data_IF_364409189845
#
_entry.id   IF_364409189845
#
_cell.length_a   1.000
_cell.length_b   1.000
_cell.length_c   1.000
_cell.angle_alpha   90.00
_cell.angle_beta   90.00
_cell.angle_gamma   90.00
#
_symmetry.space_group_name_H-M   'P 1'
#
loop_
_entity.id
_entity.type
_entity.pdbx_description
1 polymer ?
#
# COMPACT_ATOMS: atom_id res chain seq x y z
N UNK A 1 0.77 13.62 -9.61
CA UNK A 1 1.63 13.12 -9.62
C UNK A 1 2.63 11.56 -9.41
N UNK A 2 2.33 11.58 -7.83
CA UNK A 2 3.00 9.95 -7.53
C UNK A 2 2.45 9.19 -7.29
N UNK A 3 1.21 9.29 -7.41
CA UNK A 3 0.46 8.06 -7.38
C UNK A 3 -0.15 7.80 -8.85
N UNK A 4 0.43 8.72 -9.89
CA UNK A 4 0.06 8.52 -11.03
C UNK A 4 1.28 7.72 -12.16
N UNK A 5 2.21 8.38 -11.05
CA UNK A 5 4.37 7.75 -11.16
C UNK A 5 4.40 5.95 -10.66
N UNK A 6 3.20 5.96 -10.07
CA UNK A 6 3.21 4.56 -9.27
C UNK A 6 2.27 3.34 -10.03
N UNK A 7 0.88 4.07 -10.38
CA UNK A 7 0.19 3.71 -11.06
C UNK A 7 0.90 2.75 -12.89
N UNK A 8 1.72 3.84 -13.04
CA UNK A 8 2.19 3.62 -14.79
C UNK A 8 3.64 3.18 -14.27
N UNK A 9 4.16 3.02 -13.69
CA UNK A 9 5.59 2.35 -13.07
C UNK A 9 5.34 0.69 -13.40
N UNK A 10 6.81 0.36 -14.11
CA UNK A 10 6.93 -0.84 -14.01
C UNK A 10 7.81 -1.42 -13.10
N UNK A 11 7.70 -1.44 -12.12
CA UNK A 11 8.95 -1.67 -11.29
C UNK A 11 9.32 -3.24 -11.26
N UNK A 12 10.13 -3.53 -11.65
CA UNK A 12 10.68 -4.93 -10.92
C UNK A 12 11.56 -5.21 -9.92
N UNK A 13 12.54 -5.93 -9.92
CA UNK A 13 12.25 -6.52 -7.97
C UNK A 13 13.28 -5.67 -7.90
N UNK A 14 14.40 -4.97 -8.65
CA UNK A 14 15.59 -3.86 -8.08
C UNK A 14 15.03 -2.66 -7.67
N UNK A 15 13.79 -2.23 -8.36
CA UNK A 15 13.39 -1.36 -7.93
C UNK A 15 12.19 -1.24 -6.62
N UNK A 16 11.79 -2.25 -5.83
CA UNK A 16 11.23 -2.08 -4.89
C UNK A 16 11.31 -1.56 -3.26
N UNK A 17 12.55 -1.20 -3.44
CA UNK A 17 12.27 -0.24 -2.47
C UNK A 17 12.33 1.50 -2.67
N UNK A 18 12.52 1.75 -3.93
CA UNK A 18 12.22 3.04 -5.04
C UNK A 18 10.72 3.31 -4.66
N UNK A 19 10.22 1.85 -4.77
CA UNK A 19 8.38 2.07 -5.10
C UNK A 19 7.94 1.77 -3.99
N UNK A 20 8.52 1.64 -2.52
CA UNK A 20 8.35 1.24 -0.88
C UNK A 20 8.35 3.04 -0.62
N UNK A 21 9.50 3.72 -0.46
CA UNK A 21 9.84 5.12 -0.82
C UNK A 21 8.53 5.91 -1.56
N UNK A 22 8.35 6.05 -2.45
CA UNK A 22 7.16 6.34 -3.14
C UNK A 22 5.89 6.45 -2.21
N UNK A 23 5.56 5.04 -2.10
CA UNK A 23 4.19 5.31 -1.21
C UNK A 23 4.61 5.36 0.19
N UNK A 24 5.62 5.51 1.33
CA UNK A 24 6.04 6.09 1.95
C UNK A 24 5.93 7.55 1.80
N UNK A 25 6.13 8.37 0.95
CA UNK A 25 6.18 10.05 0.95
C UNK A 25 4.98 10.26 0.49
N UNK A 26 3.95 9.56 -0.46
CA UNK A 26 2.22 9.75 -0.72
C UNK A 26 1.65 9.30 0.61
N UNK A 27 1.82 8.63 1.56
CA UNK A 27 1.42 8.77 2.91
C UNK A 27 1.62 9.86 3.74
N UNK A 28 3.18 10.50 3.85
CA UNK A 28 3.08 11.80 4.52
C UNK A 28 2.79 13.09 3.89
N UNK A 29 3.24 12.82 2.20
CA UNK A 29 2.64 14.49 1.79
C UNK A 29 1.44 14.32 0.60
N UNK A 30 0.81 12.96 1.20
CA UNK A 30 -0.38 12.97 -0.44
C UNK A 30 -1.63 13.70 0.18
N UNK A 31 -2.65 14.11 -0.31
CA UNK A 31 -4.03 14.88 0.29
C UNK A 31 -4.98 13.43 -0.23
N UNK A 32 -6.16 13.63 0.49
CA UNK A 32 -7.20 12.61 0.47
C UNK A 32 -7.75 12.04 -0.88
N UNK A 33 -7.28 13.00 -1.80
CA UNK A 33 -7.15 12.62 -3.19
C UNK A 33 -6.19 11.27 -3.74
N UNK A 34 -5.75 10.92 -2.77
CA UNK A 34 -4.58 9.86 -3.33
C UNK A 34 -5.63 8.08 -2.42
N UNK A 35 -6.69 8.52 -1.42
CA UNK A 35 -6.91 7.31 -0.88
C UNK A 35 -8.00 6.74 -2.02
N UNK A 36 -8.52 6.70 -2.92
CA UNK A 36 -9.09 5.83 -3.72
C UNK A 36 -8.02 5.42 -4.72
N UNK A 37 -7.03 5.40 -4.71
CA UNK A 37 -5.92 4.82 -5.34
C UNK A 37 -5.41 3.82 -4.71
N UNK A 38 -5.17 4.48 -3.19
CA UNK A 38 -4.35 3.20 -1.94
C UNK A 38 -5.36 2.34 -1.44
N UNK A 39 -6.90 2.74 -1.59
CA UNK A 39 -7.52 1.42 -1.45
C UNK A 39 -8.03 0.46 -2.55
N UNK A 40 -7.51 1.10 -4.03
CA UNK A 40 -7.74 0.30 -4.87
C UNK A 40 -6.17 -0.83 -4.99
N UNK A 41 -5.34 -0.08 -4.78
CA UNK A 41 -3.69 -1.07 -4.90
C UNK A 41 -3.97 -2.06 -3.81
N UNK A 42 -4.74 -1.52 -2.58
CA UNK A 42 -4.47 -2.89 -1.26
C UNK A 42 -5.29 -3.80 -1.75
N UNK A 43 -6.75 -3.62 -1.98
CA UNK A 43 -7.98 -4.17 -2.48
C UNK A 43 -8.42 -5.31 -3.00
N UNK A 44 -8.25 -4.37 -4.40
CA UNK A 44 -8.11 -4.75 -5.96
C UNK A 44 -6.71 -5.70 -6.25
N UNK A 45 -6.49 -6.99 -6.30
CA UNK A 45 -5.64 -7.12 -7.47
C UNK A 45 -6.25 -8.91 -7.98
N UNK A 46 -6.50 -9.04 -9.18
CA UNK A 46 -6.78 -10.58 -9.61
C UNK A 46 -5.65 -11.33 -9.73
N UNK A 47 -6.31 -12.71 -9.38
CA UNK A 47 -5.54 -14.04 -9.30
C UNK A 47 -4.39 -13.98 -10.02
N UNK A 48 -3.74 -13.14 -10.65
CA UNK A 48 -2.41 -13.30 -11.79
C UNK A 48 -1.50 -12.79 -11.20
N UNK A 49 -1.26 -12.16 -9.84
CA UNK A 49 0.20 -11.77 -8.90
C UNK A 49 0.45 -11.77 -8.30
N UNK A 50 1.12 -13.19 -8.01
CA UNK A 50 1.66 -13.85 -6.42
C UNK A 50 2.88 -12.91 -5.79
N UNK A 51 3.67 -12.51 -6.67
CA UNK A 51 4.84 -11.81 -6.31
C UNK A 51 4.80 -10.07 -6.13
N UNK A 52 4.77 -9.33 -7.31
CA UNK A 52 4.27 -7.92 -7.43
C UNK A 52 3.21 -7.47 -6.54
N UNK A 53 2.18 -8.23 -6.88
CA UNK A 53 0.59 -7.83 -6.00
C UNK A 53 1.29 -7.83 -4.69
N UNK A 54 2.50 -7.93 -3.90
CA UNK A 54 2.62 -8.27 -2.83
C UNK A 54 3.08 -6.78 -2.41
N UNK A 55 4.41 -6.19 -3.18
CA UNK A 55 4.91 -4.72 -2.75
C UNK A 55 4.32 -3.50 -3.12
N UNK A 56 3.11 -4.15 -4.08
CA UNK A 56 2.54 -2.59 -3.89
C UNK A 56 1.42 -2.85 -2.91
N UNK A 57 0.79 -3.73 -2.52
CA UNK A 57 0.15 -3.38 -1.46
C UNK A 57 0.26 -3.42 -0.13
N UNK A 58 1.65 -3.69 0.30
CA UNK A 58 2.48 -3.58 1.26
C UNK A 58 2.48 -1.89 0.93
N UNK A 59 3.69 -1.47 -0.04
CA UNK A 59 3.34 0.11 -0.10
C UNK A 59 2.11 0.98 -0.05
N UNK A 60 1.06 0.67 -0.63
CA UNK A 60 -0.36 1.14 -0.11
C UNK A 60 -0.61 0.76 1.53
N UNK A 61 -0.94 -0.11 1.93
CA UNK A 61 -0.97 -0.20 3.49
C UNK A 61 -0.17 0.42 4.09
N UNK A 62 1.34 0.84 4.16
CA UNK A 62 2.35 1.90 4.67
C UNK A 62 1.80 3.48 4.69
N UNK A 63 1.30 3.43 2.94
CA UNK A 63 1.25 4.64 2.80
C UNK A 63 -0.31 5.58 3.73
N UNK A 64 -1.08 3.93 3.78
CA UNK A 64 -2.74 4.57 4.68
C UNK A 64 -2.01 4.65 5.63
N UNK A 65 -1.67 4.19 6.66
CA UNK A 65 -0.86 4.01 7.72
C UNK A 65 -0.67 5.28 8.01
N UNK A 66 0.21 5.80 7.40
CA UNK A 66 1.18 7.03 7.32
C UNK A 66 0.37 8.21 7.25
N UNK A 67 -0.98 7.82 6.42
CA UNK A 67 -1.50 8.89 6.12
C UNK A 67 -2.88 8.93 7.42
N UNK A 68 -3.35 8.53 8.66
CA UNK A 68 -3.86 8.52 9.41
C UNK A 68 -5.05 8.98 9.94
N UNK A 69 -5.88 9.94 8.57
CA UNK A 69 -7.18 10.13 8.92
C UNK A 69 -7.81 8.67 8.79
N UNK A 70 -8.92 8.97 9.82
CA UNK A 70 -10.48 7.85 9.61
C UNK A 70 -10.60 7.30 8.77
N UNK A 71 -10.78 7.84 7.80
CA UNK A 71 -11.09 7.16 6.12
C UNK A 71 -9.60 5.96 5.70
N UNK A 72 -8.40 6.90 6.66
CA UNK A 72 -7.35 5.67 5.87
C UNK A 72 -7.66 4.19 6.89
N UNK A 73 -7.61 4.60 7.46
CA UNK A 73 -8.05 3.51 9.18
C UNK A 73 -8.99 2.72 8.78
N UNK A 74 -10.04 3.09 8.55
CA UNK A 74 -11.04 2.26 8.20
C UNK A 74 -10.92 1.02 6.81
N UNK A 75 -9.81 1.80 5.93
CA UNK A 75 -9.62 0.95 4.78
C UNK A 75 -8.69 -0.26 4.99
N UNK A 76 -7.51 0.36 6.17
CA UNK A 76 -6.43 -0.41 6.39
C UNK A 76 -7.25 -2.30 7.39
N UNK A 77 -8.11 -1.27 7.95
CA UNK A 77 -8.87 -2.65 9.19
C UNK A 77 -9.86 -3.32 8.21
N UNK A 78 -10.97 -2.66 7.42
CA UNK A 78 -11.83 -3.44 6.06
C UNK A 78 -10.16 -4.58 5.35
N UNK A 79 -9.22 -4.05 5.05
CA UNK A 79 -8.51 -5.02 4.14
C UNK A 79 -7.44 -6.13 5.29
N UNK A 80 -7.57 -5.86 6.35
CA UNK A 80 -6.93 -6.57 7.68
C UNK A 80 -8.19 -8.01 8.02
N UNK A 81 -9.38 -7.47 7.67
CA UNK A 81 -10.56 -8.61 7.63
C UNK A 81 -10.56 -9.22 6.70
N UNK A 82 -9.77 -8.94 5.10
CA UNK A 82 -10.41 -9.54 4.12
C UNK A 82 -10.18 -11.24 4.17
N UNK A 83 -10.94 -11.78 2.90
CA UNK A 83 -11.12 -13.15 2.83
C UNK A 83 -9.47 -13.66 2.30
N UNK A 84 -8.44 -12.62 1.28
CA UNK A 84 -7.63 -12.54 0.65
C UNK A 84 -6.25 -13.00 1.39
N UNK A 85 -5.58 -14.05 1.33
CA UNK A 85 -4.67 -13.79 2.46
C UNK A 85 -3.51 -12.41 2.28
N UNK A 86 -2.92 -12.23 1.25
CA UNK A 86 -2.07 -11.27 0.65
C UNK A 86 -2.57 -10.02 0.76
N UNK A 87 -4.07 -9.46 0.72
CA UNK A 87 -4.47 -8.37 1.56
C UNK A 87 -4.45 -8.24 2.99
N UNK A 88 -5.02 -9.31 3.81
CA UNK A 88 -4.63 -9.19 4.96
C UNK A 88 -2.79 -9.48 5.57
N UNK A 89 -2.31 -9.95 4.97
CA UNK A 89 -1.36 -10.00 5.45
C UNK A 89 -0.33 -8.65 4.94
N UNK A 90 -0.59 -7.96 4.20
CA UNK A 90 -0.02 -6.26 3.42
C UNK A 90 -0.66 -5.49 4.44
N UNK A 91 -1.87 -5.55 5.27
CA UNK A 91 -2.39 -4.85 5.83
C UNK A 91 -1.44 -4.54 7.48
N UNK A 92 -1.74 -6.04 8.15
CA UNK A 92 -1.30 -6.49 9.43
C UNK A 92 0.50 -6.55 9.06
N UNK A 93 1.11 -6.16 8.13
CA UNK A 93 2.35 -6.31 7.95
C UNK A 93 3.00 -4.43 8.71
N UNK A 94 1.95 -4.02 8.65
CA UNK A 94 1.65 -2.50 9.59
C UNK A 94 1.77 -2.34 10.86
N UNK A 95 1.55 -3.15 11.28
CA UNK A 95 1.12 -3.33 12.59
C UNK A 95 2.30 -4.09 13.41
N UNK A 96 3.07 -4.88 12.72
CA UNK A 96 3.88 -5.77 13.04
C UNK A 96 5.36 -5.11 13.00
N UNK A 97 5.15 -3.64 12.78
CA UNK A 97 6.69 -3.10 13.25
C UNK A 97 7.43 -3.05 12.05
N UNK A 98 7.57 -3.97 10.96
CA UNK A 98 8.06 -3.87 9.61
C UNK A 98 8.34 -2.42 9.02
N UNK A 99 7.26 -1.59 9.36
CA UNK A 99 7.15 -0.39 8.41
C UNK A 99 7.73 0.46 9.68
N UNK A 100 8.51 0.57 10.39
CA UNK A 100 9.65 1.34 11.23
C UNK A 100 11.39 0.95 10.63
N UNK A 101 11.71 2.28 10.10
CA UNK A 101 13.01 2.06 9.73
C UNK A 101 13.31 2.15 10.87
N UNK A 102 15.28 1.82 10.87
CA UNK A 102 15.80 2.31 12.42
C UNK A 102 16.24 3.42 12.34
#
# INVERSE_FOLDING_TARGET
MLAQYIRNGKFDGDETGELIACFKALGRCGTERSLPFLKETLLKGGWLSRFRASTLRQGAAIALAQFGTEKSLQVLDEAARSHFPAVRSAAQAVYTGEGGEP
#
